data_IF_968673366555
#
_entry.id   IF_968673366555
#
_cell.length_a   1.000
_cell.length_b   1.000
_cell.length_c   1.000
_cell.angle_alpha   90.00
_cell.angle_beta   90.00
_cell.angle_gamma   90.00
#
_symmetry.space_group_name_H-M   'P 1'
#
loop_
_entity.id
_entity.type
_entity.pdbx_description
1 polymer ?
#
# COMPACT_ATOMS: atom_id res chain seq x y z
N UNK A 1 -17.89 0.97 12.05
CA UNK A 1 -16.78 1.01 10.96
C UNK A 1 -15.77 2.21 10.96
N UNK A 2 -16.01 2.88 12.29
CA UNK A 2 -15.20 4.21 12.29
C UNK A 2 -14.61 4.56 13.40
N UNK A 3 -15.02 3.39 14.89
CA UNK A 3 -14.51 3.72 15.90
C UNK A 3 -13.01 2.71 15.75
N UNK A 4 -12.37 2.37 15.34
CA UNK A 4 -11.60 1.12 14.80
C UNK A 4 -10.44 1.72 14.49
N UNK A 5 -10.78 2.89 13.47
CA UNK A 5 -9.19 3.43 13.29
C UNK A 5 -9.33 5.33 13.80
N UNK A 6 -9.08 5.15 15.13
CA UNK A 6 -9.41 6.25 15.53
C UNK A 6 -7.63 7.18 15.56
N UNK A 7 -7.47 7.97 16.53
CA UNK A 7 -6.04 8.71 16.76
C UNK A 7 -5.79 8.23 17.22
N UNK A 8 -5.82 7.08 18.09
CA UNK A 8 -5.18 5.88 18.96
C UNK A 8 -4.04 4.86 18.09
N UNK A 9 -4.76 4.42 17.10
CA UNK A 9 -4.21 3.83 16.01
C UNK A 9 -3.54 4.49 14.82
N UNK A 10 -3.55 5.68 14.60
CA UNK A 10 -3.14 6.72 13.95
C UNK A 10 -1.75 7.53 14.52
N UNK A 11 -1.57 7.34 15.77
CA UNK A 11 -0.48 7.51 16.58
C UNK A 11 0.21 6.46 17.03
N UNK A 12 0.00 5.01 17.14
CA UNK A 12 0.89 4.32 16.90
C UNK A 12 1.37 4.28 15.56
N UNK A 13 0.81 4.06 14.54
CA UNK A 13 1.41 3.70 12.87
C UNK A 13 2.55 5.04 13.18
N UNK A 14 2.04 5.99 13.35
CA UNK A 14 2.81 7.66 13.57
C UNK A 14 4.38 7.38 13.30
N UNK A 15 4.64 6.41 14.74
CA UNK A 15 6.62 6.42 15.09
C UNK A 15 7.03 5.17 14.09
N UNK A 16 5.97 4.42 13.19
CA UNK A 16 7.06 3.34 12.34
C UNK A 16 6.55 4.37 11.08
N UNK A 17 5.52 5.32 10.72
CA UNK A 17 5.19 5.80 9.27
C UNK A 17 6.08 6.19 8.75
N UNK A 18 6.74 7.39 9.05
CA UNK A 18 8.16 7.94 8.93
C UNK A 18 9.04 7.06 8.42
N UNK A 19 10.13 6.23 9.13
CA UNK A 19 10.43 4.97 8.30
C UNK A 19 9.81 4.06 6.86
N UNK A 20 8.82 3.59 7.59
CA UNK A 20 8.25 2.49 6.72
C UNK A 20 8.31 3.72 5.23
N UNK A 21 7.30 4.65 5.19
CA UNK A 21 6.91 5.14 4.05
C UNK A 21 8.44 5.12 3.37
N UNK A 22 9.54 5.19 3.70
CA UNK A 22 10.70 5.52 2.50
C UNK A 22 11.01 3.76 2.58
N UNK A 23 10.82 2.94 3.88
CA UNK A 23 11.37 1.50 3.54
C UNK A 23 10.81 1.00 2.68
N UNK A 24 9.39 1.36 2.23
CA UNK A 24 8.30 1.05 1.39
C UNK A 24 8.35 1.02 -0.15
N UNK A 25 9.64 2.15 -0.34
CA UNK A 25 9.55 2.57 -1.90
C UNK A 25 9.83 1.44 -2.32
N UNK A 26 10.67 0.73 -2.48
CA UNK A 26 10.91 -0.66 -2.99
C UNK A 26 10.44 -1.65 -3.85
N UNK A 27 8.52 -1.35 -3.07
CA UNK A 27 7.72 -1.86 -3.45
C UNK A 27 6.97 -1.42 -5.10
N UNK A 28 7.66 -0.09 -5.15
CA UNK A 28 6.47 0.71 -6.05
C UNK A 28 7.48 1.73 -6.87
N UNK A 29 8.79 1.98 -6.19
CA UNK A 29 9.66 2.62 -7.52
C UNK A 29 9.90 2.35 -8.73
N UNK A 30 9.76 1.22 -8.98
CA UNK A 30 10.37 0.80 -10.70
C UNK A 30 9.03 0.65 -11.36
N UNK A 31 7.84 1.32 -10.88
CA UNK A 31 6.54 1.25 -11.56
C UNK A 31 6.37 3.12 -11.97
N UNK A 32 6.99 3.98 -11.10
CA UNK A 32 6.86 5.55 -11.43
C UNK A 32 8.01 6.44 -11.75
N UNK A 33 7.70 7.01 -12.42
CA UNK A 33 8.67 8.34 -13.10
C UNK A 33 8.46 9.47 -12.64
N UNK A 34 9.47 10.58 -12.28
CA UNK A 34 8.87 11.96 -12.17
C UNK A 34 8.11 12.97 -12.61
N UNK A 35 7.13 12.05 -14.12
CA UNK A 35 6.30 12.71 -15.24
C UNK A 35 5.54 12.24 -14.75
N UNK A 36 4.76 11.06 -14.29
CA UNK A 36 3.03 10.80 -13.50
C UNK A 36 2.57 11.35 -12.81
N UNK A 37 1.73 10.92 -12.84
CA UNK A 37 0.65 11.35 -11.68
C UNK A 37 -0.17 10.39 -10.85
N UNK A 38 0.28 10.25 -9.44
CA UNK A 38 0.34 9.21 -8.85
C UNK A 38 -0.82 9.19 -7.62
N UNK A 39 -2.04 8.36 -7.55
CA UNK A 39 -2.88 8.01 -6.44
C UNK A 39 -2.46 7.16 -5.40
N UNK A 40 -2.22 7.40 -4.23
CA UNK A 40 -2.32 6.49 -3.26
C UNK A 40 -3.62 5.94 -2.82
N UNK A 41 -3.80 4.83 -2.54
CA UNK A 41 -5.64 4.01 -1.99
C UNK A 41 -4.96 3.43 -0.47
N UNK A 42 -5.36 4.12 0.35
CA UNK A 42 -5.00 3.93 1.67
C UNK A 42 -3.88 4.77 2.35
N UNK A 43 -3.36 5.70 2.15
CA UNK A 43 -2.54 6.17 2.06
C UNK A 43 -1.44 6.50 3.41
N UNK A 44 -2.71 6.59 4.59
CA UNK A 44 -2.76 6.97 6.36
C UNK A 44 -1.82 8.03 6.22
N UNK A 45 -1.00 8.25 6.67
CA UNK A 45 -0.44 9.79 7.29
C UNK A 45 0.27 10.21 5.82
N UNK A 46 0.38 9.59 4.45
CA UNK A 46 1.22 10.25 3.38
C UNK A 46 2.44 9.49 3.64
N UNK A 47 2.85 9.04 4.50
CA UNK A 47 4.59 9.37 4.55
C UNK A 47 5.29 8.20 3.67
N UNK A 48 4.66 7.23 2.77
CA UNK A 48 5.20 6.33 1.27
C UNK A 48 4.86 7.27 0.25
N UNK A 49 3.72 8.14 0.29
CA UNK A 49 3.51 9.05 -1.10
C UNK A 49 4.23 10.39 -1.06
N UNK A 50 4.60 10.97 0.31
CA UNK A 50 5.74 11.62 0.03
C UNK A 50 6.74 11.77 -0.11
N UNK A 51 7.44 10.54 -0.02
CA UNK A 51 8.71 10.25 -0.37
C UNK A 51 8.57 9.44 -1.77
N UNK A 52 7.62 9.03 -2.90
CA UNK A 52 7.49 9.37 -4.15
C UNK A 52 8.18 10.68 -5.20
N UNK A 53 8.59 10.80 -6.23
CA UNK A 53 9.18 11.73 -6.84
C UNK A 53 8.70 11.47 -8.40
N UNK A 54 7.28 12.07 -8.43
CA UNK A 54 6.33 12.26 -9.41
C UNK A 54 5.94 13.65 -10.18
N UNK A 55 5.15 13.60 -10.96
CA UNK A 55 4.88 15.14 -11.31
C UNK A 55 3.58 15.54 -10.37
N UNK A 56 2.58 14.82 -9.87
CA UNK A 56 1.98 15.79 -9.15
C UNK A 56 1.18 14.17 -8.36
N UNK A 57 0.75 13.88 -6.76
CA UNK A 57 -0.04 13.01 -6.21
C UNK A 57 -0.90 13.25 -5.56
N UNK A 58 -1.95 12.27 -5.26
CA UNK A 58 -2.85 12.31 -4.28
C UNK A 58 -3.17 11.19 -3.41
N UNK A 59 -3.12 11.59 -2.73
CA UNK A 59 -3.87 10.49 -1.32
C UNK A 59 -5.43 10.01 -1.25
N UNK A 60 -5.71 8.97 -0.66
CA UNK A 60 -6.88 8.55 -0.77
C UNK A 60 -7.29 7.59 0.41
N UNK A 61 -7.80 8.92 1.72
CA UNK A 61 -7.70 7.79 2.95
C UNK A 61 -8.85 8.25 4.16
N UNK A 62 -9.95 7.36 4.74
CA UNK A 62 -10.83 7.66 4.87
C UNK A 62 -11.33 8.57 6.43
N UNK A 63 -9.27 8.15 7.35
CA UNK A 63 -8.89 8.88 8.51
C UNK A 63 -9.00 10.20 8.29
N UNK A 64 -9.54 10.71 9.12
CA UNK A 64 -9.75 12.43 8.84
C UNK A 64 -8.39 12.91 9.55
N UNK A 65 -7.94 12.41 10.82
CA UNK A 65 -6.77 12.78 11.49
C UNK A 65 -5.32 12.50 11.19
N UNK A 66 -5.67 11.54 10.34
CA UNK A 66 -4.64 11.11 9.13
C UNK A 66 -4.06 11.56 7.64
N UNK A 67 -5.60 12.02 7.51
CA UNK A 67 -5.54 13.08 5.73
C UNK A 67 -4.77 14.20 6.85
N UNK A 68 -4.71 14.81 7.72
CA UNK A 68 -4.45 16.44 7.85
C UNK A 68 -2.84 16.41 7.85
N UNK A 69 -1.61 15.08 8.41
CA UNK A 69 -0.85 15.01 8.07
C UNK A 69 -0.76 15.12 6.61
N UNK A 70 -1.51 14.60 5.64
CA UNK A 70 -1.23 14.53 4.42
C UNK A 70 -1.24 15.84 4.36
N UNK A 71 -2.25 16.68 4.26
CA UNK A 71 -2.38 18.09 3.96
C UNK A 71 -0.67 18.94 4.66
N UNK A 72 -0.33 18.63 5.66
CA UNK A 72 1.22 19.26 6.03
C UNK A 72 2.02 19.40 5.43
N UNK A 73 1.59 18.04 4.42
CA UNK A 73 3.31 17.60 3.66
C UNK A 73 2.70 18.48 2.05
N UNK A 74 1.60 19.49 2.02
CA UNK A 74 1.17 20.19 0.67
C UNK A 74 0.43 18.87 -0.18
N UNK A 75 0.45 17.84 0.52
CA UNK A 75 -0.50 17.00 -1.10
C UNK A 75 -2.16 16.53 -0.66
N UNK A 76 -2.57 16.99 -1.80
CA UNK A 76 -4.01 17.09 -2.05
C UNK A 76 -5.08 15.74 -1.86
N UNK A 77 -5.51 15.65 -0.42
CA UNK A 77 -6.60 14.34 -0.39
C UNK A 77 -7.56 14.26 -0.67
N UNK A 78 -7.99 12.83 -0.63
CA UNK A 78 -9.63 12.97 -0.54
C UNK A 78 -9.81 12.01 0.51
N UNK A 79 -11.63 11.48 0.81
CA UNK A 79 -12.04 10.65 1.65
C UNK A 79 -12.28 9.66 0.74
N UNK A 80 -13.01 9.55 0.16
CA UNK A 80 -13.45 8.57 -1.18
C UNK A 80 -12.78 8.90 -2.38
N UNK A 81 -12.68 7.49 -3.06
CA UNK A 81 -12.02 7.48 -4.21
C UNK A 81 -12.96 7.80 -5.37
N UNK A 82 -14.54 8.44 -5.18
CA UNK A 82 -15.38 8.80 -6.00
C UNK A 82 -15.19 10.52 -6.30
N UNK A 83 -14.67 10.61 -5.10
CA UNK A 83 -14.09 12.12 -5.14
C UNK A 83 -12.42 13.45 -5.98
N UNK A 84 -11.98 11.81 -5.97
CA UNK A 84 -10.65 11.85 -6.97
C UNK A 84 -11.08 12.13 -8.12
N UNK A 85 -10.39 12.87 -9.06
CA UNK A 85 -10.58 13.11 -10.69
C UNK A 85 -10.62 11.49 -11.19
N UNK A 86 -11.29 11.52 -12.40
CA UNK A 86 -11.70 10.34 -13.47
C UNK A 86 -10.34 10.86 -14.44
N UNK A 87 -9.76 9.45 -14.58
CA UNK A 87 -8.88 9.58 -15.99
C UNK A 87 -7.50 10.80 -15.80
N UNK A 88 -7.01 10.71 -14.57
CA UNK A 88 -6.39 11.21 -14.07
C UNK A 88 -4.99 10.95 -13.49
N UNK A 89 -4.95 9.49 -13.13
CA UNK A 89 -3.61 8.65 -12.50
C UNK A 89 -3.30 7.68 -13.66
N UNK A 90 -1.80 8.27 -13.53
CA UNK A 90 -0.84 7.63 -14.31
C UNK A 90 -0.31 6.09 -13.67
N UNK A 91 -0.55 6.23 -12.08
CA UNK A 91 0.00 5.32 -11.63
C UNK A 91 -0.84 5.00 -10.23
N UNK A 92 -1.56 4.28 -10.00
CA UNK A 92 -2.37 3.99 -8.25
C UNK A 92 -1.19 2.71 -7.51
N UNK A 93 -1.23 3.14 -6.30
CA UNK A 93 -0.68 2.35 -5.34
C UNK A 93 -1.72 2.01 -4.40
N UNK A 94 -0.82 0.97 -3.25
CA UNK A 94 -1.65 0.74 -2.25
C UNK A 94 -0.90 -0.10 -1.44
N UNK A 95 -0.55 0.15 -0.44
CA UNK A 95 0.12 -0.82 0.97
C UNK A 95 -0.36 -0.99 1.93
N UNK A 96 -0.89 -2.35 1.89
CA UNK A 96 -1.23 -3.12 3.24
C UNK A 96 -2.98 -2.00 3.42
N UNK A 97 -3.73 -1.80 2.46
CA UNK A 97 -5.09 -1.20 2.69
C UNK A 97 -6.22 -2.15 2.27
N UNK A 98 -6.19 -3.36 1.29
CA UNK A 98 -7.11 -3.48 1.07
C UNK A 98 -7.52 -4.54 1.57
N UNK A 99 -6.93 -5.04 2.60
CA UNK A 99 -7.34 -6.00 3.85
C UNK A 99 -8.16 -6.04 4.87
N UNK A 100 -8.23 -4.22 4.61
CA UNK A 100 -9.45 -3.33 5.94
C UNK A 100 -10.54 -3.41 4.71
N UNK A 101 -10.43 -3.18 3.55
CA UNK A 101 -11.94 -2.83 2.65
C UNK A 101 -13.16 -4.11 2.74
N UNK A 102 -14.61 -3.93 3.24
CA UNK A 102 -15.64 -4.78 3.52
C UNK A 102 -15.85 -5.01 1.61
N UNK A 103 -16.03 -4.19 0.83
CA UNK A 103 -16.21 -4.67 -0.55
C UNK A 103 -15.23 -4.30 -1.76
N UNK A 104 -13.51 -5.46 -1.29
CA UNK A 104 -12.17 -5.07 -2.61
C UNK A 104 -12.67 -4.88 -3.75
N UNK A 105 -13.78 -6.20 -4.73
CA UNK A 105 -13.93 -6.02 -5.73
C UNK A 105 -14.35 -4.31 -6.09
N UNK A 106 -15.57 -3.52 -5.79
CA UNK A 106 -16.14 -2.57 -5.80
C UNK A 106 -15.01 -1.41 -6.20
N UNK A 107 -14.06 -1.16 -5.28
CA UNK A 107 -13.33 -0.49 -4.32
C UNK A 107 -11.96 -0.21 -5.63
N UNK A 108 -12.06 -1.32 -5.90
CA UNK A 108 -10.76 -1.72 -7.64
C UNK A 108 -11.49 -1.26 -8.39
N UNK A 109 -12.64 -1.88 -8.81
CA UNK A 109 -13.99 -1.24 -9.55
C UNK A 109 -13.50 0.25 -10.27
N UNK A 110 -14.21 1.14 -8.80
CA UNK A 110 -14.07 2.49 -8.50
C UNK A 110 -12.42 3.10 -9.09
N UNK A 111 -11.39 2.67 -8.48
CA UNK A 111 -10.25 2.62 -8.60
C UNK A 111 -9.94 2.72 -10.26
N UNK A 112 -10.53 1.57 -11.17
CA UNK A 112 -10.09 2.02 -12.52
C UNK A 112 -10.80 2.99 -13.14
N UNK A 113 -11.91 4.21 -12.49
CA UNK A 113 -12.25 5.43 -13.26
C UNK A 113 -11.21 6.30 -13.53
N UNK A 114 -10.10 6.19 -12.41
CA UNK A 114 -9.53 7.34 -11.57
C UNK A 114 -7.95 7.13 -12.63
N UNK A 115 -8.13 5.56 -12.88
CA UNK A 115 -6.69 5.77 -13.73
C UNK A 115 -7.12 5.66 -15.29
N UNK A 116 -5.29 6.44 -15.91
CA UNK A 116 -5.75 6.54 -17.43
C UNK A 116 -5.67 5.00 -17.86
N UNK A 117 -6.11 5.73 -19.67
CA UNK A 117 -5.97 4.09 -20.77
C UNK A 117 -4.11 3.35 -20.28
N UNK A 118 -4.28 2.17 -20.11
CA UNK A 118 -2.32 1.86 -20.08
C UNK A 118 -1.79 2.27 -18.93
N UNK A 119 -2.60 2.75 -18.11
CA UNK A 119 -2.22 3.13 -16.29
C UNK A 119 -1.99 1.86 -15.38
N UNK A 120 -0.88 1.88 -14.58
CA UNK A 120 -1.22 0.91 -14.15
C UNK A 120 -1.66 1.04 -12.35
N UNK A 121 -2.10 -0.40 -11.93
CA UNK A 121 -2.42 0.06 -10.67
C UNK A 121 -1.31 -1.20 -9.29
N UNK A 122 -0.49 -0.82 -8.78
CA UNK A 122 0.42 -1.90 -7.90
C UNK A 122 -0.45 -1.47 -6.23
N UNK A 123 -0.51 -2.72 -6.40
CA UNK A 123 -1.34 -2.96 -4.37
C UNK A 123 -0.44 -4.09 -4.12
N UNK A 124 0.02 -3.75 -2.71
CA UNK A 124 0.78 -4.87 -1.84
C UNK A 124 -0.53 -5.03 -0.73
N UNK A 125 -0.70 -6.76 -0.17
CA UNK A 125 -1.36 -6.59 1.20
C UNK A 125 -0.56 -8.01 1.56
N UNK A 126 -1.10 -7.73 2.67
CA UNK A 126 -0.31 -8.83 3.87
C UNK A 126 -0.86 -10.76 3.03
N UNK A 127 -0.14 -11.58 3.66
CA UNK A 127 -0.54 -12.93 3.46
C UNK A 127 -0.24 -13.99 4.77
N UNK A 128 -1.57 -13.73 5.16
CA UNK A 128 -1.33 -14.11 6.47
C UNK A 128 -1.07 -16.28 6.43
N UNK A 129 -0.63 -16.72 7.31
CA UNK A 129 -0.83 -18.36 7.23
C UNK A 129 -1.75 -18.46 7.76
N UNK A 130 -2.26 -19.88 7.87
CA UNK A 130 -3.45 -20.66 7.88
C UNK A 130 -3.24 -21.25 9.44
N UNK A 131 -1.91 -20.66 9.87
CA UNK A 131 -2.09 -21.00 11.26
C UNK A 131 -2.17 -19.90 12.02
N UNK A 132 -2.06 -18.38 11.71
CA UNK A 132 -2.67 -17.52 12.12
C UNK A 132 -3.71 -17.36 13.09
N UNK A 133 -3.78 -17.54 14.74
CA UNK A 133 -5.39 -17.45 15.72
C UNK A 133 -5.97 -16.38 15.50
N UNK A 134 -7.15 -16.33 15.78
CA UNK A 134 -7.96 -15.55 15.97
C UNK A 134 -7.59 -14.94 17.10
N UNK A 135 -7.70 -13.48 17.49
CA UNK A 135 -7.72 -12.83 18.35
C UNK A 135 -8.60 -11.74 18.19
N UNK A 136 -9.38 -11.46 19.68
CA UNK A 136 -10.26 -10.58 19.82
C UNK A 136 -9.84 -8.90 20.22
N UNK A 137 -10.32 -7.92 19.51
CA UNK A 137 -9.63 -7.10 19.13
C UNK A 137 -8.21 -6.81 18.52
N UNK A 138 -7.79 -7.40 17.85
CA UNK A 138 -6.53 -7.42 17.28
C UNK A 138 -6.91 -5.78 16.21
N UNK A 139 -5.52 -5.59 16.67
CA UNK A 139 -5.14 -4.29 16.31
C UNK A 139 -4.88 -4.26 14.44
N UNK A 140 -4.70 -4.87 13.82
CA UNK A 140 -5.03 -5.11 12.65
C UNK A 140 -6.05 -5.19 11.92
N UNK A 141 -6.85 -6.00 12.28
CA UNK A 141 -8.52 -6.03 11.94
C UNK A 141 -8.65 -6.59 10.66
N UNK A 142 -7.73 -7.18 10.00
CA UNK A 142 -7.56 -7.55 8.68
C UNK A 142 -9.08 -8.61 8.56
N UNK A 143 -9.91 -7.83 7.49
CA UNK A 143 -11.06 -8.16 7.13
C UNK A 143 -11.37 -9.76 5.73
N UNK A 144 -10.05 -9.53 5.30
CA UNK A 144 -9.27 -10.64 4.01
C UNK A 144 -7.72 -10.49 4.18
N UNK A 145 -7.42 -11.89 3.57
CA UNK A 145 -5.91 -12.41 3.39
C UNK A 145 -5.73 -12.72 2.21
N UNK A 146 -5.09 -12.33 1.48
CA UNK A 146 -4.50 -12.57 0.20
C UNK A 146 -3.73 -13.28 -0.20
N UNK A 147 -3.78 -14.73 -1.56
CA UNK A 147 -2.76 -14.90 -1.50
C UNK A 147 -2.65 -14.83 -3.02
N UNK A 148 -1.41 -15.02 -4.28
CA UNK A 148 -1.43 -14.31 -5.42
C UNK A 148 -2.58 -15.03 -6.48
N UNK A 149 -2.85 -15.79 -6.28
CA UNK A 149 -4.05 -16.50 -6.78
C UNK A 149 -5.34 -15.55 -6.56
N UNK A 150 -5.68 -15.57 -5.81
CA UNK A 150 -7.13 -14.68 -5.08
C UNK A 150 -7.11 -13.55 -5.21
N UNK A 151 -5.46 -12.85 -5.70
CA UNK A 151 -5.90 -11.09 -5.83
C UNK A 151 -5.58 -10.96 -7.26
N UNK A 152 -5.04 -11.53 -8.12
CA UNK A 152 -5.01 -11.69 -9.22
C UNK A 152 -6.66 -11.71 -9.98
N UNK A 153 -7.08 -12.71 -9.46
CA UNK A 153 -8.62 -13.37 -9.71
C UNK A 153 -9.77 -12.04 -9.10
N UNK A 154 -9.12 -11.37 -8.58
CA UNK A 154 -9.67 -10.01 -7.63
C UNK A 154 -9.47 -8.99 -8.81
N UNK A 155 -8.90 -8.83 -9.54
CA UNK A 155 -8.29 -7.68 -10.35
C UNK A 155 -8.35 -7.84 -11.51
N UNK A 156 -8.72 -9.17 -11.87
CA UNK A 156 -9.11 -9.88 -13.31
C UNK A 156 -10.55 -9.45 -13.84
N UNK A 157 -11.00 -9.62 -12.23
CA UNK A 157 -13.20 -9.54 -12.07
C UNK A 157 -13.27 -8.56 -12.33
N UNK A 158 -12.20 -7.72 -11.90
CA UNK A 158 -12.58 -5.80 -12.08
C UNK A 158 -12.26 -5.22 -13.43
N UNK A 159 -11.78 -6.26 -14.21
CA UNK A 159 -11.31 -5.84 -15.60
C UNK A 159 -10.07 -5.19 -15.58
N UNK A 160 -9.13 -5.74 -14.94
CA UNK A 160 -7.93 -5.22 -15.40
C UNK A 160 -7.24 -6.42 -16.05
N UNK A 161 -5.78 -5.97 -16.61
CA UNK A 161 -5.14 -6.84 -17.32
C UNK A 161 -3.90 -7.24 -16.68
N UNK A 162 -3.75 -8.28 -16.17
CA UNK A 162 -2.54 -8.59 -14.73
C UNK A 162 -1.17 -8.73 -15.55
N UNK A 163 -0.23 -8.12 -15.52
CA UNK A 163 0.91 -7.80 -15.47
C UNK A 163 1.56 -8.83 -14.79
N UNK A 164 1.46 -8.92 -13.01
CA UNK A 164 2.11 -9.13 -12.44
C UNK A 164 1.16 -9.78 -10.89
N UNK A 165 1.05 -11.02 -10.74
CA UNK A 165 0.86 -11.20 -9.01
C UNK A 165 1.60 -12.60 -8.52
N UNK A 166 2.33 -11.95 -7.48
CA UNK A 166 2.91 -12.82 -6.79
C UNK A 166 3.33 -12.52 -5.70
N UNK A 167 3.79 -13.55 -4.86
CA UNK A 167 4.83 -13.29 -3.11
C UNK A 167 5.49 -12.10 -3.42
N UNK A 168 5.96 -10.99 -2.16
CA UNK A 168 6.67 -10.39 -2.42
C UNK A 168 7.40 -10.03 -1.17
N UNK A 169 8.42 -10.82 -0.93
CA UNK A 169 9.18 -10.73 0.03
C UNK A 169 9.90 -9.77 0.62
N UNK A 170 9.97 -9.27 1.33
CA UNK A 170 10.40 -7.80 2.30
C UNK A 170 10.26 -7.77 3.44
N UNK A 171 10.72 -8.47 4.46
CA UNK A 171 10.39 -8.34 6.04
C UNK A 171 11.65 -7.31 6.73
N UNK A 172 11.03 -6.58 7.52
CA UNK A 172 12.13 -5.41 8.24
C UNK A 172 13.11 -7.02 9.26
N UNK A 173 14.60 -6.76 9.20
CA UNK A 173 14.95 -7.53 10.74
C UNK A 173 14.87 -6.68 11.80
N UNK A 174 15.22 -7.23 12.83
CA UNK A 174 15.87 -6.46 13.92
C UNK A 174 16.71 -5.31 13.83
N UNK A 175 16.45 -4.70 14.16
CA UNK A 175 17.52 -3.67 14.75
C UNK A 175 17.34 -2.75 13.00
N UNK A 176 16.44 -3.63 12.30
CA UNK A 176 16.51 -2.35 10.90
C UNK A 176 16.81 -1.07 10.81
N UNK A 177 16.29 -0.43 11.15
CA UNK A 177 16.58 1.52 11.63
C UNK A 177 18.47 1.72 11.67
N UNK A 178 19.05 0.55 12.42
CA UNK A 178 20.70 0.92 12.68
C UNK A 178 21.28 0.83 10.86
N UNK A 179 20.45 -0.53 10.66
CA UNK A 179 20.79 -1.33 9.60
C UNK A 179 20.94 -0.59 8.13
N UNK A 180 19.55 0.01 8.23
CA UNK A 180 19.44 1.67 7.19
C UNK A 180 20.09 2.63 7.28
N UNK A 181 20.50 3.10 8.47
CA UNK A 181 21.56 4.18 8.67
C UNK A 181 23.11 3.92 8.54
N UNK A 182 23.33 2.96 9.09
CA UNK A 182 24.88 2.52 8.93
C UNK A 182 25.21 2.16 7.31
N UNK A 183 24.45 1.30 6.63
CA UNK A 183 24.39 0.50 5.25
C UNK A 183 23.76 0.83 4.21
N UNK A 184 22.87 2.28 4.35
CA UNK A 184 22.30 2.38 3.17
C UNK A 184 21.07 1.65 2.52
N UNK A 185 20.24 2.48 1.53
CA UNK A 185 18.79 1.45 1.45
C UNK A 185 18.88 0.12 0.61
N UNK A 186 20.61 0.39 -0.28
CA UNK A 186 20.94 -0.99 -0.96
C UNK A 186 20.68 -2.51 -0.04
N UNK A 187 21.79 -2.54 0.93
CA UNK A 187 21.95 -3.15 1.94
C UNK A 187 21.01 -3.73 2.79
N UNK A 188 20.35 -2.74 3.29
CA UNK A 188 18.99 -2.97 3.81
C UNK A 188 18.09 -3.28 3.16
N UNK A 189 17.68 -3.45 1.99
CA UNK A 189 16.86 -3.85 1.12
C UNK A 189 17.40 -5.54 1.09
N UNK A 190 18.42 -5.86 0.75
CA UNK A 190 18.94 -7.03 0.62
C UNK A 190 18.64 -7.82 2.01
N UNK A 191 19.38 -7.28 3.25
CA UNK A 191 18.99 -7.78 4.65
C UNK A 191 17.62 -8.23 4.59
N UNK A 192 16.61 -7.19 4.33
CA UNK A 192 15.36 -7.74 4.07
C UNK A 192 14.24 -8.73 3.50
N UNK A 193 14.98 -8.76 2.25
CA UNK A 193 15.14 -10.34 1.68
C UNK A 193 15.41 -11.31 2.44
N UNK A 194 16.45 -11.58 2.71
CA UNK A 194 17.51 -12.58 3.31
C UNK A 194 16.14 -13.02 4.91
N UNK A 195 16.33 -11.60 5.62
CA UNK A 195 15.59 -12.76 6.26
C UNK A 195 14.03 -12.34 6.62
N UNK A 196 13.14 -12.24 5.29
CA UNK A 196 12.32 -12.59 5.14
C UNK A 196 12.15 -13.91 4.95
N UNK A 197 13.06 -14.70 4.11
CA UNK A 197 13.18 -15.75 3.30
C UNK A 197 13.06 -16.77 4.48
N UNK A 198 14.32 -16.52 5.58
CA UNK A 198 14.60 -17.30 6.54
C UNK A 198 13.01 -17.17 7.36
N UNK A 199 12.43 -15.93 8.19
CA UNK A 199 11.48 -16.20 8.75
C UNK A 199 10.11 -17.04 8.95
N UNK A 200 10.20 -17.51 6.98
CA UNK A 200 8.46 -17.77 6.81
C UNK A 200 7.37 -17.21 7.16
N UNK A 201 7.53 -16.33 7.86
CA UNK A 201 5.81 -15.08 8.63
C UNK A 201 6.26 -13.88 7.95
N UNK A 202 4.66 -13.26 8.00
CA UNK A 202 4.67 -12.12 7.70
C UNK A 202 5.01 -11.97 6.10
N UNK A 203 4.16 -13.07 5.22
CA UNK A 203 4.16 -12.77 3.81
C UNK A 203 3.55 -12.17 3.14
N UNK A 204 3.78 -11.48 2.03
CA UNK A 204 3.22 -10.18 1.76
C UNK A 204 2.68 -10.61 0.05
N UNK A 205 1.79 -10.04 -0.77
CA UNK A 205 1.24 -10.30 -2.47
C UNK A 205 1.37 -8.85 -2.94
N UNK A 206 2.55 -9.17 -4.11
CA UNK A 206 1.83 -8.05 -5.02
C UNK A 206 1.18 -8.37 -5.88
N UNK A 207 0.55 -7.42 -6.09
CA UNK A 207 -0.29 -7.46 -7.88
C UNK A 207 0.36 -6.23 -8.24
N UNK A 208 0.38 -6.19 -9.84
CA UNK A 208 0.80 -5.40 -10.91
C UNK A 208 -0.04 -5.66 -11.74
N UNK A 209 -1.22 -4.69 -12.60
CA UNK A 209 -2.15 -4.87 -13.48
C UNK A 209 -2.24 -3.43 -14.24
N UNK A 210 -2.40 -3.49 -15.45
CA UNK A 210 -2.64 -2.23 -16.05
C UNK A 210 -4.56 -2.60 -16.70
N UNK A 211 -4.79 -0.98 -17.02
CA UNK A 211 -5.99 -0.86 -17.35
C UNK A 211 -5.95 -0.67 -19.27
N UNK A 212 -7.04 -1.48 -19.42
CA UNK A 212 -7.05 -1.52 -21.00
C UNK A 212 -7.71 -0.36 -21.43
#
# INVERSE_FOLDING_TARGET
MNEHYDENYFNWQKNISAFGGWANMIKFENYITSDMNVIDFGCGGGFLLNNIKCKDKIGIEINDEARKTIDDFGIRSFKYVQDAPDNWADCIISNHALEHVPDPLNQIKLLKSKLKTGGKIIFVTPCESIGYKYKPKDINYHLFSWSPMNLGNLFTEAGYKIIESKAFIHKWPPHYSKIAKLFGKSIFNLTCRIYGRMSRSLFQVRVVAEKL
#
